data_IF_548356384235
#
_entry.id   IF_548356384235
#
_cell.length_a   1.000
_cell.length_b   1.000
_cell.length_c   1.000
_cell.angle_alpha   90.00
_cell.angle_beta   90.00
_cell.angle_gamma   90.00
#
_symmetry.space_group_name_H-M   'P 1'
#
loop_
_entity.id
_entity.type
_entity.pdbx_description
1 polymer ?
#
# COMPACT_ATOMS: atom_id res chain seq x y z
N UNK A 1 20.27 -0.29 -7.16
CA UNK A 1 21.18 -1.05 -5.96
C UNK A 1 22.92 -0.92 -5.81
N UNK A 2 23.27 -1.44 -6.83
CA UNK A 2 24.76 -1.63 -6.95
C UNK A 2 25.71 -0.04 -6.67
N UNK A 3 24.89 0.44 -7.89
CA UNK A 3 25.60 1.84 -8.18
C UNK A 3 25.51 2.82 -6.69
N UNK A 4 24.68 2.48 -6.22
CA UNK A 4 24.60 2.77 -4.65
C UNK A 4 24.81 2.49 -3.59
N UNK A 5 25.67 1.04 -3.72
CA UNK A 5 26.17 -0.16 -2.85
C UNK A 5 24.95 -0.33 -1.69
N UNK A 6 23.71 -0.65 -2.52
CA UNK A 6 22.55 -0.60 -1.09
C UNK A 6 22.36 -2.25 -1.71
N UNK A 7 22.65 -2.75 -0.49
CA UNK A 7 22.29 -4.30 -0.24
C UNK A 7 20.42 -4.64 -0.87
N UNK A 8 19.87 -3.94 -1.18
CA UNK A 8 18.55 -4.41 -1.51
C UNK A 8 18.25 -3.20 -2.74
N UNK A 9 16.96 -3.51 -3.19
CA UNK A 9 16.53 -2.71 -4.37
C UNK A 9 15.54 -1.48 -3.82
N UNK A 10 15.18 -2.24 -1.98
CA UNK A 10 14.43 -1.11 -1.42
C UNK A 10 15.13 -0.08 -0.47
N UNK A 11 16.17 -0.48 -0.54
CA UNK A 11 17.16 0.66 0.01
C UNK A 11 17.72 1.23 -1.04
N UNK A 12 17.47 1.79 -1.98
CA UNK A 12 17.37 2.93 -2.93
C UNK A 12 17.07 4.32 -2.72
N UNK A 13 17.62 5.23 -3.14
CA UNK A 13 16.55 6.53 -3.17
C UNK A 13 15.47 6.16 -4.16
N UNK A 14 14.98 5.30 -4.74
CA UNK A 14 13.63 5.12 -5.21
C UNK A 14 12.88 4.79 -4.11
N UNK A 15 13.32 4.68 -3.10
CA UNK A 15 12.57 3.10 -2.26
C UNK A 15 12.36 4.24 -1.07
N UNK A 16 13.57 4.67 -0.49
CA UNK A 16 13.85 5.64 1.38
C UNK A 16 12.65 6.39 1.36
N UNK A 17 12.34 7.09 0.39
CA UNK A 17 11.33 8.15 0.83
C UNK A 17 9.95 7.53 1.48
N UNK A 18 9.37 6.45 0.61
CA UNK A 18 8.17 5.93 1.12
C UNK A 18 8.63 5.08 2.25
N UNK A 19 9.70 4.13 2.12
CA UNK A 19 9.63 3.72 3.78
C UNK A 19 9.85 4.79 4.86
N UNK A 20 10.26 6.31 4.56
CA UNK A 20 10.51 7.23 5.88
C UNK A 20 8.88 7.61 5.89
N UNK A 21 8.18 7.87 4.88
CA UNK A 21 6.66 7.88 5.25
C UNK A 21 5.66 6.81 6.15
N UNK A 22 6.38 5.57 5.43
CA UNK A 22 5.67 4.06 6.39
C UNK A 22 6.22 4.56 8.16
N UNK A 23 7.80 4.60 7.88
CA UNK A 23 8.09 4.78 9.55
C UNK A 23 7.41 5.74 10.25
N UNK A 24 7.68 6.89 9.86
CA UNK A 24 7.11 8.34 10.23
C UNK A 24 5.16 7.68 10.90
N UNK A 25 4.36 6.70 10.01
CA UNK A 25 3.24 6.87 10.13
C UNK A 25 3.39 5.62 11.20
N UNK A 26 4.48 4.27 10.80
CA UNK A 26 3.97 3.78 12.54
C UNK A 26 4.92 3.96 13.64
N UNK A 27 5.74 4.92 13.65
CA UNK A 27 6.49 5.43 14.81
C UNK A 27 8.03 4.65 15.23
N UNK A 28 8.23 3.59 14.13
CA UNK A 28 9.24 2.68 14.00
C UNK A 28 10.63 3.22 13.44
N UNK A 29 11.45 2.65 14.80
CA UNK A 29 12.85 3.43 14.45
C UNK A 29 13.57 2.48 12.76
N UNK A 30 14.57 2.81 12.48
CA UNK A 30 15.09 2.31 11.29
C UNK A 30 15.44 0.69 12.22
N UNK A 31 16.10 0.52 12.87
CA UNK A 31 16.14 -0.83 13.68
C UNK A 31 14.63 -1.85 13.41
N UNK A 32 13.79 -1.07 13.63
CA UNK A 32 12.84 -1.60 13.58
C UNK A 32 11.65 -2.10 12.91
N UNK A 33 12.00 -1.05 11.78
CA UNK A 33 11.48 -1.21 10.08
C UNK A 33 12.62 -2.04 9.56
N UNK A 34 13.78 -2.27 10.13
CA UNK A 34 14.88 -4.04 9.16
C UNK A 34 14.40 -5.17 10.05
N UNK A 35 14.07 -5.32 11.20
CA UNK A 35 13.96 -6.16 11.78
C UNK A 35 12.55 -7.00 11.86
N UNK A 36 11.66 -6.23 10.99
CA UNK A 36 10.18 -6.97 10.21
C UNK A 36 10.14 -5.86 8.49
N UNK A 37 10.95 -6.54 7.98
CA UNK A 37 11.15 -5.30 7.07
C UNK A 37 9.92 -5.76 5.59
N UNK A 38 9.54 -6.96 5.65
CA UNK A 38 8.51 -7.38 5.07
C UNK A 38 7.42 -6.98 4.75
N UNK A 39 6.74 -6.06 5.63
CA UNK A 39 5.72 -5.56 5.75
C UNK A 39 5.82 -4.41 4.64
N UNK A 40 7.22 -3.60 5.10
CA UNK A 40 7.66 -2.71 4.66
C UNK A 40 7.63 -2.86 2.96
N UNK A 41 8.28 -3.72 2.59
CA UNK A 41 8.69 -3.74 1.14
C UNK A 41 7.30 -4.32 0.24
N UNK A 42 6.37 -4.84 0.96
CA UNK A 42 5.19 -4.77 0.11
C UNK A 42 4.24 -4.02 -0.09
N UNK A 43 4.20 -3.42 0.68
CA UNK A 43 3.71 -1.88 1.37
C UNK A 43 3.89 -0.77 -0.28
N UNK A 44 5.29 -0.75 0.34
CA UNK A 44 6.36 0.23 -0.50
C UNK A 44 5.89 -0.21 -1.96
N UNK A 45 6.26 -1.25 -2.35
CA UNK A 45 6.70 -1.62 -3.73
C UNK A 45 4.63 -1.87 -4.47
N UNK A 46 3.65 -2.29 -3.57
CA UNK A 46 2.40 -2.67 -4.05
C UNK A 46 1.55 -0.94 -4.12
N UNK A 47 2.21 0.10 -3.52
CA UNK A 47 1.90 1.57 -3.21
C UNK A 47 2.33 1.99 -4.67
N UNK A 48 3.22 1.82 -4.93
CA UNK A 48 3.79 1.87 -6.29
C UNK A 48 2.92 1.63 -7.54
N UNK A 49 3.41 0.24 -7.59
CA UNK A 49 2.66 -0.32 -8.71
C UNK A 49 1.05 0.42 -8.93
N UNK A 50 0.44 0.16 -7.48
CA UNK A 50 -0.96 1.03 -7.91
C UNK A 50 -1.12 1.85 -8.10
N UNK A 51 -0.28 3.18 -8.04
CA UNK A 51 0.02 4.65 -8.45
C UNK A 51 0.31 4.26 -9.97
N UNK A 52 1.13 3.95 -10.81
CA UNK A 52 1.54 3.83 -11.86
C UNK A 52 -0.06 2.99 -12.74
N UNK A 53 -0.30 2.17 -12.15
CA UNK A 53 -1.58 1.51 -12.59
C UNK A 53 -2.69 2.75 -12.73
N UNK A 54 -2.95 3.18 -12.28
CA UNK A 54 -4.38 4.18 -11.72
C UNK A 54 -3.89 5.42 -12.30
N UNK A 55 -2.37 5.57 -12.53
CA UNK A 55 -2.15 6.86 -13.43
C UNK A 55 -1.84 6.32 -15.21
N UNK A 56 -2.34 5.31 -15.03
CA UNK A 56 -2.46 4.73 -17.27
C UNK A 56 -4.18 4.29 -16.85
N UNK A 57 -4.58 4.83 -16.28
CA UNK A 57 -6.09 4.94 -16.25
C UNK A 57 -7.15 3.83 -15.73
N UNK A 58 -6.42 2.88 -14.94
CA UNK A 58 -6.79 1.44 -13.99
C UNK A 58 -8.03 2.61 -12.83
N UNK A 59 -8.55 1.90 -13.06
CA UNK A 59 -9.80 1.85 -12.12
C UNK A 59 -9.82 0.76 -11.05
N UNK A 60 -9.43 0.56 -9.36
CA UNK A 60 -9.65 -0.77 -8.75
C UNK A 60 -11.06 -0.79 -9.07
N UNK A 61 -11.17 -2.68 -9.28
CA UNK A 61 -12.37 -2.87 -9.67
C UNK A 61 -12.50 -4.52 -9.67
N UNK A 62 -13.96 -5.13 -9.78
CA UNK A 62 -13.94 -6.54 -10.03
C UNK A 62 -13.46 -7.35 -11.04
N UNK A 63 -12.62 -7.09 -12.44
CA UNK A 63 -12.64 -8.06 -13.57
C UNK A 63 -11.75 -7.17 -14.02
N UNK A 64 -10.71 -8.07 -14.87
CA UNK A 64 -9.74 -7.81 -14.99
C UNK A 64 -8.47 -7.30 -14.92
N UNK A 65 -7.64 -6.14 -15.78
CA UNK A 65 -6.91 -5.45 -15.10
C UNK A 65 -6.90 -4.54 -13.81
N UNK A 66 -8.64 -4.24 -13.68
CA UNK A 66 -8.85 -3.54 -12.59
C UNK A 66 -8.96 -4.53 -11.20
N UNK A 67 -9.39 -5.19 -11.41
CA UNK A 67 -9.66 -6.86 -10.61
C UNK A 67 -7.67 -6.90 -10.03
N UNK A 68 -6.76 -6.47 -10.69
CA UNK A 68 -5.58 -6.85 -10.30
C UNK A 68 -5.01 -5.38 -9.34
N UNK A 69 -5.09 -4.30 -9.51
CA UNK A 69 -5.23 -2.90 -9.57
C UNK A 69 -5.69 -3.14 -7.52
N UNK A 70 -7.32 -3.64 -7.59
CA UNK A 70 -8.08 -3.66 -6.40
C UNK A 70 -7.04 -4.85 -5.68
N UNK A 71 -6.31 -5.98 -6.10
CA UNK A 71 -6.09 -6.92 -5.13
C UNK A 71 -4.42 -6.51 -4.87
N UNK A 72 -3.70 -5.88 -5.10
CA UNK A 72 -2.64 -4.96 -4.89
C UNK A 72 -3.03 -4.15 -3.93
N UNK A 73 -3.91 -3.35 -3.91
CA UNK A 73 -3.89 -2.47 -2.91
C UNK A 73 -4.64 -3.05 -2.06
N UNK A 74 -5.23 -4.09 -1.77
CA UNK A 74 -5.73 -5.17 -0.70
C UNK A 74 -4.73 -5.58 0.32
N UNK A 75 -3.90 -5.87 -0.47
CA UNK A 75 -3.01 -6.98 0.04
C UNK A 75 -1.56 -5.78 0.43
N UNK A 76 -1.29 -4.83 0.16
CA UNK A 76 -0.74 -3.34 0.32
C UNK A 76 -1.60 -3.10 2.13
N UNK A 77 -2.59 -2.45 1.98
CA UNK A 77 -3.52 -2.59 3.18
C UNK A 77 -3.17 -3.93 3.95
N UNK A 78 -3.86 -4.93 4.15
CA UNK A 78 -3.70 -5.96 4.73
C UNK A 78 -2.14 -6.25 5.22
N UNK A 79 -0.74 -5.75 4.64
CA UNK A 79 0.15 -5.20 5.46
C UNK A 79 -0.18 -4.45 6.49
N UNK A 80 -0.22 -3.36 5.99
CA UNK A 80 -0.43 -2.29 7.20
C UNK A 80 -0.81 -2.66 8.28
N UNK A 81 -1.84 -3.44 8.53
CA UNK A 81 -2.62 -3.85 9.41
C UNK A 81 -1.41 -4.63 10.74
N UNK A 82 -0.83 -5.26 9.77
CA UNK A 82 -0.25 -5.80 10.40
C UNK A 82 1.60 -4.91 11.29
N UNK A 83 1.40 -3.21 10.45
CA UNK A 83 2.48 -2.75 11.02
C UNK A 83 1.52 -1.97 12.73
N UNK A 84 0.29 -2.26 12.39
CA UNK A 84 -0.71 -1.70 13.35
C UNK A 84 -1.34 -0.48 12.52
N UNK A 85 -1.44 -0.21 11.22
CA UNK A 85 -2.00 0.50 10.52
C UNK A 85 -3.43 0.29 10.47
N UNK A 86 -4.16 1.13 10.84
CA UNK A 86 -5.89 1.12 10.88
C UNK A 86 -6.62 1.56 10.31
N UNK A 87 -6.17 3.02 9.84
CA UNK A 87 -6.48 4.32 9.20
C UNK A 87 -5.82 3.89 7.24
N UNK A 88 -6.71 4.70 6.66
CA UNK A 88 -5.46 5.02 5.25
C UNK A 88 -4.73 5.65 5.43
N UNK A 89 -3.92 4.94 4.46
CA UNK A 89 -2.24 5.73 4.94
C UNK A 89 -1.71 5.23 3.34
N UNK A 90 -2.40 4.17 2.14
CA UNK A 90 -1.53 4.20 1.10
C UNK A 90 -1.36 5.17 -0.01
N UNK A 91 -2.25 6.29 0.35
CA UNK A 91 -2.15 7.72 -0.53
C UNK A 91 -1.25 8.34 -0.16
N UNK A 92 -0.67 8.34 1.21
CA UNK A 92 0.25 9.53 1.60
C UNK A 92 1.64 8.51 1.12
N UNK A 93 1.75 7.03 1.14
CA UNK A 93 2.56 6.36 0.47
C UNK A 93 3.11 6.62 -0.82
N UNK A 94 2.05 6.41 -1.48
CA UNK A 94 1.90 6.89 -3.02
C UNK A 94 2.15 8.25 -3.16
N UNK A 95 2.13 9.27 -2.27
CA UNK A 95 2.54 10.84 -2.90
C UNK A 95 3.93 10.73 -2.61
N UNK A 96 4.60 9.43 -1.90
CA UNK A 96 6.43 9.93 -2.18
C UNK A 96 7.03 9.39 -3.12
N UNK A 97 6.20 8.81 -3.52
CA UNK A 97 6.04 8.25 -5.15
C UNK A 97 5.68 8.65 -6.61
N UNK A 98 4.84 9.74 -5.92
CA UNK A 98 4.59 10.39 -7.06
C UNK A 98 5.69 11.53 -7.41
N UNK A 99 6.12 12.12 -6.21
CA UNK A 99 7.23 13.02 -5.78
C UNK A 99 8.69 12.91 -6.65
N UNK A 100 8.87 11.24 -6.14
CA UNK A 100 10.29 10.55 -6.78
C UNK A 100 9.91 10.43 -8.31
N UNK A 101 9.46 10.50 -9.07
CA UNK A 101 9.27 9.52 -10.50
C UNK A 101 8.68 11.03 -11.19
N UNK A 102 7.81 12.02 -10.59
CA UNK A 102 7.34 12.40 -11.83
C UNK A 102 8.08 13.48 -12.67
N UNK A 103 9.50 13.90 -12.45
CA UNK A 103 9.90 14.37 -13.17
C UNK A 103 10.40 13.53 -14.36
N UNK A 104 10.29 12.42 -14.86
CA UNK A 104 10.37 11.22 -15.42
C UNK A 104 8.83 10.80 -16.12
N UNK A 105 7.67 10.86 -15.03
CA UNK A 105 6.80 9.91 -15.27
C UNK A 105 5.59 11.28 -15.05
N UNK A 106 5.26 12.64 -15.90
CA UNK A 106 4.23 13.27 -15.40
C UNK A 106 3.18 13.18 -15.13
N UNK A 107 2.57 11.87 -15.77
CA UNK A 107 1.75 10.97 -15.71
C UNK A 107 0.92 11.33 -14.17
N UNK A 108 2.30 10.78 -13.48
CA UNK A 108 1.37 10.46 -12.40
C UNK A 108 1.51 11.78 -11.62
N UNK A 109 1.94 13.11 -11.49
CA UNK A 109 1.46 14.06 -11.10
C UNK A 109 0.43 14.61 -11.71
N UNK A 110 -0.04 14.82 -13.13
CA UNK A 110 -2.02 14.77 -13.81
C UNK A 110 -2.58 13.91 -13.01
N UNK A 111 -2.25 12.44 -12.47
CA UNK A 111 -3.55 11.99 -12.05
C UNK A 111 -3.03 12.00 -10.54
N UNK A 112 -2.35 12.35 -10.12
CA UNK A 112 -2.33 12.79 -8.54
C UNK A 112 -3.64 12.96 -7.70
N UNK A 113 -4.68 13.57 -8.22
CA UNK A 113 -6.18 13.33 -7.74
C UNK A 113 -6.55 12.13 -7.38
N UNK A 114 -6.90 11.27 -8.80
CA UNK A 114 -7.31 10.15 -8.85
C UNK A 114 -6.39 9.32 -8.11
N UNK A 115 -5.14 9.20 -8.16
CA UNK A 115 -4.23 8.14 -7.17
C UNK A 115 -4.63 8.02 -6.16
N UNK A 116 -4.77 9.09 -5.17
CA UNK A 116 -5.05 9.25 -3.99
C UNK A 116 -6.56 8.91 -3.66
N UNK A 117 -7.46 9.44 -4.54
CA UNK A 117 -8.65 9.36 -4.21
C UNK A 117 -9.17 7.73 -4.22
N UNK A 118 -8.83 6.98 -5.56
CA UNK A 118 -8.93 5.67 -5.27
C UNK A 118 -7.97 4.91 -4.62
N UNK A 119 -6.84 4.79 -4.28
CA UNK A 119 -5.99 4.27 -2.76
C UNK A 119 -7.01 4.55 -1.69
N UNK A 120 -7.69 5.77 -1.50
CA UNK A 120 -8.03 5.78 0.44
C UNK A 120 -9.19 5.16 -0.03
N UNK A 121 -10.02 5.21 -1.42
CA UNK A 121 -11.57 4.90 -1.27
C UNK A 121 -11.75 3.08 -1.08
N UNK A 122 -10.83 2.21 -1.57
CA UNK A 122 -10.41 1.27 -1.72
C UNK A 122 -9.93 0.40 -0.30
N UNK A 123 -9.34 1.55 0.35
CA UNK A 123 -9.03 0.89 1.79
C UNK A 123 -9.98 1.02 2.27
N UNK A 124 -10.50 2.23 2.75
CA UNK A 124 -11.76 2.42 3.21
C UNK A 124 -12.72 1.18 3.25
N UNK A 125 -13.14 0.93 1.95
CA UNK A 125 -14.42 -0.12 1.52
C UNK A 125 -13.49 -1.63 1.95
N UNK A 126 -12.10 -1.92 1.75
CA UNK A 126 -11.66 -3.09 2.19
C UNK A 126 -11.78 -3.54 3.82
N UNK A 127 -11.70 -2.57 4.61
CA UNK A 127 -11.43 -1.81 5.71
C UNK A 127 -12.91 -2.48 6.33
N UNK A 128 -14.06 -1.82 6.02
CA UNK A 128 -15.45 -2.77 6.06
C UNK A 128 -15.65 -4.17 5.45
N UNK A 129 -15.18 -4.48 4.90
CA UNK A 129 -15.38 -5.64 4.15
C UNK A 129 -14.30 -6.90 5.21
N UNK A 130 -13.59 -6.38 5.68
CA UNK A 130 -12.55 -7.40 6.81
C UNK A 130 -13.53 -7.47 7.66
N UNK A 131 -14.21 -6.18 8.05
CA UNK A 131 -14.67 -6.12 9.45
C UNK A 131 -16.07 -7.08 9.42
N UNK A 132 -16.81 -7.01 8.80
CA UNK A 132 -18.48 -7.45 8.11
C UNK A 132 -17.72 -9.11 7.82
N UNK A 133 -16.61 -9.82 7.21
CA UNK A 133 -16.14 -10.46 7.17
C UNK A 133 -15.68 -11.93 8.37
N UNK A 134 -15.00 -10.61 9.24
CA UNK A 134 -14.51 -11.40 10.91
C UNK A 134 -15.60 -11.57 11.42
N UNK A 135 -16.81 -10.82 11.72
CA UNK A 135 -18.09 -10.78 12.40
C UNK A 135 -18.85 -12.54 11.78
N UNK A 136 -18.82 -12.35 10.41
CA UNK A 136 -19.07 -13.61 9.70
C UNK A 136 -19.26 -14.53 10.89
N UNK A 137 -17.62 -14.55 10.05
CA UNK A 137 -16.55 -16.10 10.30
C UNK A 137 -16.88 -16.07 12.41
N UNK A 138 -16.72 -15.40 13.05
CA UNK A 138 -17.45 -15.48 14.53
C UNK A 138 -18.36 -15.76 14.87
N UNK A 139 -19.53 -15.66 14.36
CA UNK A 139 -20.84 -16.25 14.12
C UNK A 139 -20.74 -18.10 13.82
N UNK A 140 -20.10 -18.24 12.94
CA UNK A 140 -20.15 -19.61 12.35
C UNK A 140 -19.36 -20.58 13.42
N UNK A 141 -18.36 -19.95 13.83
CA UNK A 141 -17.24 -20.81 14.88
C UNK A 141 -18.08 -20.68 16.24
N UNK A 142 -19.08 -20.06 16.70
CA UNK A 142 -19.31 -19.72 17.43
C UNK A 142 -20.73 -21.27 17.76
N UNK A 143 -21.37 -21.24 16.58
CA UNK A 143 -22.59 -22.20 16.03
C UNK A 143 -21.77 -23.72 16.09
N UNK A 144 -20.91 -23.95 15.81
CA UNK A 144 -19.93 -25.04 16.07
C UNK A 144 -19.56 -25.87 17.36
N UNK A 145 -19.28 -24.90 18.10
CA UNK A 145 -19.16 -25.16 19.52
C UNK A 145 -20.32 -25.62 20.44
N UNK A 146 -21.72 -25.44 19.75
CA UNK A 146 -22.91 -25.98 20.37
C UNK A 146 -23.27 -27.46 19.33
#
# INVERSE_FOLDING_TARGET
SILQGAGSTYKTDLFTPALGVLRSLTGHSESQMYADFTPYRVIADHARAAAFLIADGVVPGNTGRNYICRMIIRRAARFGTKLGLHEPFLAKVAEAFIQTYHDFYPELEKSRGAILEDLTREEIRFARTVETGTAHLENLLAGLRQ
#
